data_IF_346292394493
#
_entry.id   IF_346292394493
#
_cell.length_a   1.000
_cell.length_b   1.000
_cell.length_c   1.000
_cell.angle_alpha   90.00
_cell.angle_beta   90.00
_cell.angle_gamma   90.00
#
_symmetry.space_group_name_H-M   'P 1'
#
loop_
_entity.id
_entity.type
_entity.pdbx_description
1 polymer ?
#
# COMPACT_ATOMS: atom_id res chain seq x y z
N UNK A 1 -29.48 2.27 -11.16
CA UNK A 1 -29.14 0.67 -11.78
C UNK A 1 -27.69 0.23 -11.55
N UNK A 2 -27.16 -0.40 -10.27
CA UNK A 2 -27.81 -1.80 -10.39
C UNK A 2 -27.75 -1.71 -8.56
N UNK A 3 -28.88 -1.88 -7.73
CA UNK A 3 -28.94 -2.45 -6.64
C UNK A 3 -29.74 -4.03 -7.08
N UNK A 4 -28.24 -4.48 -6.44
CA UNK A 4 -29.11 -5.94 -5.98
C UNK A 4 -28.56 -6.26 -4.45
N UNK A 5 -29.05 -5.55 -3.38
CA UNK A 5 -28.55 -6.20 -2.28
C UNK A 5 -29.52 -6.98 -1.48
N UNK A 6 -29.73 -7.95 -1.61
CA UNK A 6 -30.88 -8.99 -1.13
C UNK A 6 -30.82 -9.02 0.13
N UNK A 7 -32.34 -9.13 1.03
CA UNK A 7 -32.76 -9.07 2.39
C UNK A 7 -31.75 -9.14 3.59
N UNK A 8 -30.67 -9.51 3.25
CA UNK A 8 -30.05 -10.23 4.75
C UNK A 8 -28.85 -9.42 5.02
N UNK A 9 -28.94 -8.45 5.91
CA UNK A 9 -27.85 -7.23 6.76
C UNK A 9 -27.19 -6.91 6.11
N UNK A 10 -26.45 -6.16 5.40
CA UNK A 10 -25.18 -5.28 4.95
C UNK A 10 -24.29 -5.58 5.81
N UNK A 11 -23.14 -6.13 5.97
CA UNK A 11 -22.17 -6.69 6.49
C UNK A 11 -22.00 -5.18 7.24
N UNK A 12 -21.77 -4.97 8.92
CA UNK A 12 -21.38 -3.90 9.72
C UNK A 12 -19.71 -3.43 9.58
N UNK A 13 -19.66 -2.11 9.08
CA UNK A 13 -18.13 -1.77 8.59
C UNK A 13 -17.72 -1.70 10.34
N UNK A 14 -17.28 -2.67 10.93
CA UNK A 14 -16.40 -3.15 12.14
C UNK A 14 -15.24 -2.00 12.25
N UNK A 15 -14.35 -2.12 11.33
CA UNK A 15 -12.77 -1.63 11.61
C UNK A 15 -13.35 0.07 11.70
N UNK A 16 -14.34 0.59 11.17
CA UNK A 16 -14.33 2.08 11.76
C UNK A 16 -15.31 2.05 12.65
N UNK A 17 -15.42 1.15 13.20
CA UNK A 17 -16.18 1.37 14.39
C UNK A 17 -15.46 2.09 15.97
N UNK A 18 -15.70 2.53 16.57
CA UNK A 18 -14.90 3.15 17.68
C UNK A 18 -14.53 2.56 18.58
N UNK A 19 -13.30 1.81 18.99
CA UNK A 19 -12.17 1.21 20.02
C UNK A 19 -12.35 1.53 21.17
N UNK A 20 -12.57 1.04 22.15
CA UNK A 20 -12.76 1.31 23.72
C UNK A 20 -11.78 0.91 24.45
N UNK A 21 -10.83 0.06 23.90
CA UNK A 21 -9.42 -0.47 24.36
C UNK A 21 -8.76 0.73 24.78
N UNK A 22 -8.57 1.91 23.96
CA UNK A 22 -7.52 2.88 24.23
C UNK A 22 -6.92 2.39 23.74
N UNK A 23 -6.17 1.89 22.87
CA UNK A 23 -4.69 1.10 22.35
C UNK A 23 -4.02 1.63 21.28
N UNK A 24 -3.42 2.44 20.71
CA UNK A 24 -2.87 2.53 19.81
C UNK A 24 -1.90 1.79 19.04
N UNK A 25 -2.41 1.73 17.77
CA UNK A 25 -1.39 0.51 16.86
C UNK A 25 -0.19 1.44 16.37
N UNK A 26 1.07 1.70 16.63
CA UNK A 26 2.09 1.67 15.96
C UNK A 26 2.67 1.64 14.88
N UNK A 27 2.25 0.30 14.21
CA UNK A 27 1.70 -0.27 12.66
C UNK A 27 1.10 -1.26 12.22
N UNK A 28 -0.02 -0.93 11.22
CA UNK A 28 -0.75 -1.84 11.20
C UNK A 28 -0.70 -1.95 9.42
N UNK A 29 -0.96 -2.55 8.69
CA UNK A 29 -1.03 -2.82 7.32
C UNK A 29 -0.65 -4.09 6.80
N UNK A 30 -0.08 -4.43 5.28
CA UNK A 30 0.54 -5.25 4.34
C UNK A 30 1.61 -5.77 4.43
N UNK A 31 2.01 -6.91 4.10
CA UNK A 31 3.47 -7.66 4.24
C UNK A 31 4.15 -8.65 3.27
N UNK A 32 4.78 -8.51 2.86
CA UNK A 32 5.31 -9.27 1.86
C UNK A 32 4.12 -9.69 0.08
N UNK A 33 3.81 -8.36 -0.40
CA UNK A 33 3.40 -8.27 -1.39
C UNK A 33 4.20 -7.94 -2.67
N UNK A 34 3.79 -9.62 -3.16
CA UNK A 34 4.74 -8.97 -4.94
C UNK A 34 4.23 -7.94 -5.79
N UNK A 35 4.95 -6.94 -6.55
CA UNK A 35 3.89 -5.86 -7.39
C UNK A 35 4.77 -5.98 -8.40
N UNK A 36 4.91 -5.75 -9.69
CA UNK A 36 5.70 -5.36 -10.88
C UNK A 36 5.81 -3.80 -10.83
N UNK A 37 7.41 -3.44 -10.88
CA UNK A 37 7.60 -2.39 -10.79
C UNK A 37 9.09 -2.12 -11.97
N UNK A 38 8.77 -0.68 -12.13
CA UNK A 38 9.54 0.38 -12.92
C UNK A 38 10.68 0.97 -12.49
N UNK A 39 12.04 0.68 -12.59
CA UNK A 39 13.32 1.38 -12.32
C UNK A 39 14.04 1.74 -13.35
N UNK A 40 14.46 3.04 -13.16
CA UNK A 40 15.31 3.73 -13.93
C UNK A 40 16.38 3.33 -13.60
N UNK A 41 17.57 2.92 -14.47
CA UNK A 41 19.05 2.55 -15.04
C UNK A 41 20.11 3.47 -14.77
N UNK A 42 21.14 3.51 -13.81
CA UNK A 42 22.15 4.50 -13.82
C UNK A 42 22.49 4.81 -15.18
N UNK A 43 22.84 3.75 -16.33
CA UNK A 43 23.18 4.00 -17.62
C UNK A 43 21.78 4.45 -18.70
N UNK A 44 21.03 4.89 -18.11
CA UNK A 44 20.04 5.74 -18.96
C UNK A 44 18.96 5.04 -19.52
N UNK A 45 18.42 3.88 -19.20
CA UNK A 45 18.20 2.79 -19.81
C UNK A 45 16.17 2.58 -18.52
N UNK A 46 15.54 1.82 -18.78
CA UNK A 46 15.11 0.91 -17.96
C UNK A 46 15.00 0.00 -17.42
N UNK A 47 15.11 -0.69 -15.83
CA UNK A 47 14.29 -2.22 -15.96
C UNK A 47 13.21 -2.27 -15.20
N UNK A 48 12.66 -3.64 -16.08
CA UNK A 48 11.44 -4.23 -15.74
C UNK A 48 11.88 -5.01 -14.68
N UNK A 49 10.78 -5.00 -13.35
CA UNK A 49 11.63 -6.25 -12.17
C UNK A 49 10.14 -6.08 -11.32
N UNK A 50 10.48 -6.92 -10.46
CA UNK A 50 9.38 -7.52 -9.27
C UNK A 50 10.02 -7.21 -8.23
N UNK A 51 9.24 -6.46 -7.28
CA UNK A 51 9.40 -5.73 -5.84
C UNK A 51 8.27 -6.50 -5.08
N UNK A 52 8.84 -6.61 -3.87
CA UNK A 52 8.31 -7.15 -2.73
C UNK A 52 7.91 -5.66 -1.55
N UNK A 53 6.60 -5.48 -1.08
CA UNK A 53 5.84 -4.45 -0.92
C UNK A 53 5.74 -4.38 0.67
N UNK A 54 6.23 -3.71 1.77
CA UNK A 54 5.68 -3.70 2.86
C UNK A 54 5.26 -2.40 3.13
N UNK A 55 3.57 -2.07 3.69
CA UNK A 55 2.85 -1.20 3.76
C UNK A 55 2.10 -0.84 5.15
N UNK A 56 2.66 0.22 6.09
CA UNK A 56 1.82 0.35 7.05
C UNK A 56 1.56 1.43 7.38
N UNK A 57 0.38 1.82 7.89
CA UNK A 57 -0.28 3.10 8.75
C UNK A 57 -0.26 3.04 10.34
N UNK A 58 0.00 4.03 10.93
CA UNK A 58 0.06 4.22 12.65
C UNK A 58 -1.73 4.39 12.95
N UNK A 59 -2.44 3.48 13.67
CA UNK A 59 -3.63 3.66 14.27
C UNK A 59 -4.07 4.44 15.12
N UNK A 60 -4.95 5.27 15.51
CA UNK A 60 -5.38 5.89 16.41
C UNK A 60 -5.36 4.74 17.46
N UNK A 61 -5.69 5.56 19.09
CA UNK A 61 -6.58 4.41 19.44
C UNK A 61 -7.59 4.49 19.51
N UNK A 62 -8.71 5.40 19.33
CA UNK A 62 -10.31 5.46 18.50
C UNK A 62 -10.85 4.45 17.36
N UNK A 63 -9.90 4.05 16.55
CA UNK A 63 -9.68 3.14 15.70
C UNK A 63 -9.98 1.67 15.98
N UNK A 64 -10.93 0.67 15.41
CA UNK A 64 -10.91 -0.39 16.16
C UNK A 64 -9.91 -1.20 15.06
N UNK A 65 -9.80 -0.87 13.99
CA UNK A 65 -8.87 -1.40 13.13
C UNK A 65 -8.59 -0.55 11.34
N UNK A 66 -7.65 -1.11 10.41
CA UNK A 66 -7.29 -0.34 9.16
C UNK A 66 -8.00 -1.30 8.21
N UNK A 67 -8.76 -0.86 7.49
CA UNK A 67 -9.41 -1.32 6.25
C UNK A 67 -8.31 -1.71 4.91
N UNK A 68 -7.69 -3.10 5.71
CA UNK A 68 -6.84 -3.68 4.68
C UNK A 68 -7.06 -4.00 3.01
N UNK A 69 -7.62 -3.76 2.74
CA UNK A 69 -7.88 -4.03 1.42
C UNK A 69 -7.73 -2.26 0.53
N UNK A 70 -7.95 -1.92 1.28
CA UNK A 70 -7.16 -0.35 0.62
C UNK A 70 -6.03 0.07 0.33
N UNK A 71 -4.93 -0.86 1.08
CA UNK A 71 -3.30 -1.12 0.32
C UNK A 71 -3.44 -1.64 -0.52
N UNK A 72 -4.23 -2.82 -1.10
CA UNK A 72 -4.14 -3.83 -2.26
C UNK A 72 -4.50 -2.75 -3.60
N UNK A 73 -5.63 -1.88 -3.12
CA UNK A 73 -6.52 -0.83 -4.18
C UNK A 73 -5.31 -0.01 -4.45
N UNK A 74 -4.44 1.13 -3.40
CA UNK A 74 -3.24 1.90 -3.58
C UNK A 74 -2.38 1.22 -4.43
N UNK A 75 -2.36 -0.20 -4.38
CA UNK A 75 -1.12 -0.43 -5.46
C UNK A 75 -1.69 -1.02 -6.82
N UNK A 76 -2.89 -1.01 -7.02
CA UNK A 76 -3.49 -1.77 -8.14
C UNK A 76 -3.86 -0.21 -8.69
N UNK A 77 -3.81 0.92 -8.07
CA UNK A 77 -3.92 2.20 -8.78
C UNK A 77 -3.54 2.33 -10.33
N UNK A 78 -4.15 3.14 -11.30
CA UNK A 78 -4.17 2.91 -12.80
C UNK A 78 -2.83 2.89 -13.86
N UNK A 79 -1.33 3.50 -12.83
CA UNK A 79 -0.21 2.77 -13.51
C UNK A 79 -0.09 1.04 -13.39
N UNK A 80 0.36 0.94 -14.46
CA UNK A 80 0.89 -0.64 -14.87
C UNK A 80 1.92 -1.23 -13.84
N UNK A 81 3.14 -0.14 -13.78
CA UNK A 81 4.37 -0.12 -13.06
C UNK A 81 4.96 1.13 -12.16
N UNK A 82 5.29 0.82 -10.69
CA UNK A 82 5.33 1.91 -9.61
C UNK A 82 6.72 2.08 -10.18
N UNK A 83 7.46 3.46 -10.07
CA UNK A 83 8.46 3.58 -10.38
C UNK A 83 8.95 4.55 -9.00
N UNK A 84 10.20 4.76 -8.69
CA UNK A 84 11.05 5.59 -7.77
C UNK A 84 9.97 7.14 -7.69
N UNK A 85 9.82 7.35 -8.28
CA UNK A 85 9.50 9.06 -8.93
C UNK A 85 7.92 9.02 -8.43
N UNK A 86 6.97 8.17 -8.71
CA UNK A 86 5.85 8.38 -8.65
C UNK A 86 5.50 7.10 -6.83
N UNK A 87 6.58 6.59 -6.06
CA UNK A 87 6.79 6.25 -4.64
C UNK A 87 5.88 7.46 -4.04
N UNK A 88 6.56 8.74 -3.44
CA UNK A 88 6.14 9.56 -2.83
C UNK A 88 4.50 10.37 -2.75
N UNK A 89 4.31 10.09 -3.83
CA UNK A 89 2.66 10.19 -4.24
C UNK A 89 2.04 9.26 -4.33
N UNK A 90 2.69 7.93 -3.82
CA UNK A 90 1.64 6.68 -3.10
C UNK A 90 1.60 6.57 -1.95
N UNK A 91 2.65 6.69 -0.96
CA UNK A 91 2.93 7.09 0.21
C UNK A 91 1.54 8.20 0.90
N UNK A 92 1.86 9.26 -0.09
CA UNK A 92 0.72 10.48 0.16
C UNK A 92 -0.63 9.68 0.00
N UNK A 93 -1.28 9.54 -0.98
CA UNK A 93 -2.49 8.43 -1.34
C UNK A 93 -2.99 7.77 -0.16
N UNK A 94 -1.89 6.72 0.44
CA UNK A 94 -1.95 5.66 1.41
C UNK A 94 -2.66 6.58 2.43
N UNK A 95 -1.32 7.74 2.73
CA UNK A 95 -2.20 8.31 4.54
C UNK A 95 -3.44 8.95 4.09
N UNK A 96 -3.56 9.32 3.14
CA UNK A 96 -5.01 10.10 3.20
C UNK A 96 -6.06 8.96 2.67
N UNK A 97 -6.04 7.97 2.19
CA UNK A 97 -6.93 7.22 1.95
C UNK A 97 -7.62 6.42 3.25
N UNK A 98 -6.23 6.00 3.84
CA UNK A 98 -6.56 5.39 5.12
C UNK A 98 -6.85 6.45 6.60
N UNK A 99 -6.91 7.61 6.17
CA UNK A 99 -7.21 8.54 7.24
C UNK A 99 -6.08 8.37 8.16
N UNK A 100 -4.32 8.22 7.86
CA UNK A 100 -4.23 8.02 8.96
C UNK A 100 -3.16 9.07 8.95
N UNK A 101 -2.18 9.34 10.60
CA UNK A 101 -1.51 10.52 10.60
C UNK A 101 -0.28 10.34 9.98
N UNK A 102 0.35 9.01 10.04
CA UNK A 102 1.51 8.51 9.77
C UNK A 102 1.14 7.51 8.63
N UNK A 103 2.38 7.06 7.57
CA UNK A 103 2.32 6.10 6.59
C UNK A 103 3.90 5.34 6.30
N UNK A 104 3.97 4.64 6.55
CA UNK A 104 5.14 3.66 5.79
C UNK A 104 5.24 2.65 4.81
N UNK A 105 5.99 2.95 3.91
CA UNK A 105 6.23 2.07 2.66
C UNK A 105 7.50 1.75 2.75
N UNK A 106 7.39 0.21 2.04
CA UNK A 106 8.88 -0.32 1.65
C UNK A 106 8.73 -0.98 0.42
N UNK A 107 9.92 -0.62 -0.47
CA UNK A 107 9.85 -1.82 -1.85
C UNK A 107 11.80 -2.20 -2.08
N UNK A 108 11.04 -3.49 -1.43
CA UNK A 108 12.64 -4.18 -1.95
C UNK A 108 12.75 -4.71 -3.39
N UNK A 109 13.87 -4.89 -4.14
CA UNK A 109 13.73 -5.12 -5.56
C UNK A 109 14.84 -5.97 -6.34
N UNK A 110 15.66 -6.74 -6.72
CA UNK A 110 16.31 -7.31 -7.45
C UNK A 110 16.92 -5.81 -8.40
N UNK A 111 18.00 -5.62 -8.32
CA UNK A 111 18.83 -4.23 -9.14
C UNK A 111 20.21 -4.92 -9.97
N UNK A 112 20.22 -5.15 -11.60
CA UNK A 112 20.95 -5.68 -12.45
C UNK A 112 21.63 -4.96 -12.66
N UNK A 113 23.31 -5.07 -12.58
CA UNK A 113 23.97 -3.73 -13.42
C UNK A 113 25.09 -4.80 -14.15
N UNK A 114 25.44 -4.24 -15.66
CA UNK A 114 25.78 -4.63 -16.66
C UNK A 114 27.12 -4.37 -16.26
N UNK A 115 28.42 -5.16 -16.99
CA UNK A 115 29.47 -5.29 -16.38
C UNK A 115 30.41 -5.80 -16.83
N UNK A 116 31.52 -5.38 -17.42
CA UNK A 116 32.32 -5.95 -18.58
C UNK A 116 33.53 -6.91 -17.82
N UNK A 117 34.22 -7.70 -18.67
CA UNK A 117 34.55 -9.07 -18.37
C UNK A 117 36.37 -7.88 -18.28
N UNK A 118 37.08 -8.19 -17.29
CA UNK A 118 38.40 -7.39 -17.10
C UNK A 118 39.40 -7.71 -18.36
#
# INVERSE_FOLDING_TARGET
>A
MNQVCDTAVCMPDVQSSLDTRQIAIDKVGIKSIRHPVRVADKTGGVQHTIANFNMYVYLPHNFKGTHMSRFIEILNTREREISVENFEGMLRQMVERLEAESGYIEMSFPYFVNKAAP
#
